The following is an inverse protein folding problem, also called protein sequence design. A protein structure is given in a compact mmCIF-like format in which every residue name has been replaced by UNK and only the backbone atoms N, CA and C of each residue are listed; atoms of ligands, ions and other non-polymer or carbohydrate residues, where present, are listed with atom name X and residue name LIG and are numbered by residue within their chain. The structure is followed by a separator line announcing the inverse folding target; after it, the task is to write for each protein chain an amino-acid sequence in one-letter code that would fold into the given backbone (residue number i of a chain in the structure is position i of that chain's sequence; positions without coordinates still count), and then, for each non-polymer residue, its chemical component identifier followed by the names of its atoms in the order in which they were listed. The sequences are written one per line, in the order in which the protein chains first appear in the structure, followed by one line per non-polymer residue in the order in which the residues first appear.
data_IF_110932324482
#
_entry.id   IF_110932324482
#
_cell.length_a   1.000
_cell.length_b   1.000
_cell.length_c   1.000
_cell.angle_alpha   90.00
_cell.angle_beta   90.00
_cell.angle_gamma   90.00
#
_symmetry.space_group_name_H-M   'P 1'
#
loop_
_entity.id
_entity.type
_entity.pdbx_description
1 polymer ?
#
# COMPACT_ATOMS: atom_id res chain seq x y z
N UNK A 1 -46.47 38.08 -2.41
CA UNK A 1 -46.18 36.66 -3.40
C UNK A 1 -44.77 36.89 -3.12
N UNK A 2 -44.17 35.48 -2.68
CA UNK A 2 -42.94 34.80 -2.28
C UNK A 2 -42.14 33.53 -2.60
N UNK A 3 -41.75 34.05 -4.03
CA UNK A 3 -41.39 32.36 -4.81
C UNK A 3 -40.58 31.33 -3.70
N UNK A 4 -40.71 30.21 -3.74
CA UNK A 4 -40.01 29.04 -3.41
C UNK A 4 -38.62 29.06 -4.82
N UNK A 5 -37.80 28.50 -4.37
CA UNK A 5 -36.29 28.20 -5.24
C UNK A 5 -36.24 27.06 -4.12
N UNK A 6 -36.55 25.71 -4.93
CA UNK A 6 -36.21 24.72 -4.89
C UNK A 6 -35.09 24.47 -5.41
N UNK A 7 -33.39 24.02 -4.84
CA UNK A 7 -32.10 23.56 -5.95
C UNK A 7 -32.13 22.41 -5.50
N UNK A 8 -32.08 21.34 -6.83
CA UNK A 8 -32.21 20.37 -7.19
C UNK A 8 -30.35 20.29 -7.57
N UNK A 9 -29.98 19.73 -6.25
CA UNK A 9 -28.58 19.54 -6.36
C UNK A 9 -28.38 17.89 -7.30
N UNK A 10 -28.08 18.08 -8.48
CA UNK A 10 -27.63 17.11 -9.58
C UNK A 10 -26.26 16.38 -9.24
N UNK A 11 -26.22 15.05 -8.86
CA UNK A 11 -25.32 14.16 -8.37
C UNK A 11 -24.27 13.72 -9.68
N UNK A 12 -23.28 14.47 -10.21
CA UNK A 12 -22.32 14.11 -10.95
C UNK A 12 -21.61 12.92 -10.67
N UNK A 13 -21.95 11.82 -11.11
CA UNK A 13 -21.09 10.75 -10.72
C UNK A 13 -19.66 10.47 -11.54
N UNK A 14 -18.54 11.00 -10.73
CA UNK A 14 -17.30 10.44 -11.35
C UNK A 14 -16.79 9.59 -11.40
N UNK A 15 -16.77 8.11 -12.37
CA UNK A 15 -16.50 6.98 -12.06
C UNK A 15 -14.82 7.44 -13.13
N UNK A 16 -14.21 6.90 -12.37
CA UNK A 16 -12.53 7.27 -12.06
C UNK A 16 -12.04 5.14 -12.92
N UNK A 17 -12.45 5.41 -14.36
CA UNK A 17 -11.51 4.12 -15.13
C UNK A 17 -10.08 4.30 -14.71
N UNK A 18 -9.77 3.03 -14.14
CA UNK A 18 -8.50 2.98 -14.27
C UNK A 18 -8.06 1.72 -15.25
N UNK A 19 -7.40 2.38 -16.23
CA UNK A 19 -7.04 1.73 -17.66
C UNK A 19 -6.20 0.56 -17.48
N UNK A 20 -6.19 -0.32 -17.75
CA UNK A 20 -5.37 -1.69 -17.64
C UNK A 20 -4.42 -1.14 -18.53
N UNK A 21 -3.00 -1.60 -18.03
CA UNK A 21 -1.58 -1.53 -18.89
C UNK A 21 -1.72 -2.71 -19.53
N UNK A 22 -1.12 -2.24 -21.18
CA UNK A 22 -0.71 -3.46 -21.95
C UNK A 22 0.40 -3.93 -21.45
N UNK A 23 0.31 -5.48 -21.53
CA UNK A 23 1.59 -6.35 -21.54
C UNK A 23 2.12 -6.14 -23.07
N UNK A 24 3.55 -5.82 -23.26
CA UNK A 24 3.88 -5.41 -24.27
C UNK A 24 5.43 -6.18 -24.12
N UNK A 25 5.02 -8.20 -24.22
CA UNK A 25 6.40 -8.90 -24.55
C UNK A 25 6.78 -8.72 -26.26
N UNK A 26 8.13 -8.61 -25.97
CA UNK A 26 8.34 -8.07 -27.48
C UNK A 26 9.69 -8.81 -27.15
N UNK A 27 9.87 -10.03 -27.74
CA UNK A 27 11.35 -10.76 -28.16
C UNK A 27 12.53 -9.99 -28.59
N UNK A 28 13.44 -10.33 -28.05
CA UNK A 28 14.84 -9.93 -28.33
C UNK A 28 15.70 -11.18 -28.46
N UNK A 29 16.04 -11.76 -29.50
CA UNK A 29 17.24 -12.94 -29.79
C UNK A 29 18.53 -13.09 -28.50
N UNK A 30 19.00 -14.45 -27.81
CA UNK A 30 20.05 -14.50 -27.27
C UNK A 30 21.31 -14.64 -28.14
N UNK A 31 22.44 -13.42 -27.49
CA UNK A 31 23.77 -13.87 -28.08
C UNK A 31 24.29 -15.12 -28.12
N UNK A 32 24.78 -15.67 -29.30
CA UNK A 32 25.49 -16.90 -29.32
C UNK A 32 26.94 -16.78 -28.00
N UNK A 33 27.15 -17.81 -27.76
CA UNK A 33 28.50 -17.92 -26.97
C UNK A 33 29.51 -17.96 -27.76
N UNK A 34 30.92 -17.47 -27.38
CA UNK A 34 32.33 -17.37 -27.85
C UNK A 34 33.25 -17.95 -26.77
N UNK A 35 34.27 -18.81 -27.10
CA UNK A 35 35.23 -19.90 -26.24
C UNK A 35 36.09 -18.79 -25.87
N UNK A 36 37.11 -19.35 -24.86
CA UNK A 36 37.89 -18.68 -24.01
C UNK A 36 39.41 -18.57 -24.52
N UNK A 37 40.00 -17.66 -24.49
CA UNK A 37 41.75 -17.38 -24.07
C UNK A 37 42.35 -16.53 -23.13
N UNK A 38 43.25 -17.35 -21.70
CA UNK A 38 43.57 -16.73 -20.77
C UNK A 38 44.86 -16.06 -21.24
N UNK A 39 45.10 -14.77 -20.35
CA UNK A 39 46.41 -14.82 -19.68
C UNK A 39 46.43 -13.26 -18.80
N UNK A 40 46.96 -13.92 -17.54
CA UNK A 40 47.34 -12.92 -16.20
C UNK A 40 47.70 -11.88 -15.97
N UNK A 41 47.46 -11.37 -14.92
CA UNK A 41 48.79 -10.19 -14.01
C UNK A 41 47.85 -9.11 -13.98
N UNK A 42 47.70 -8.47 -13.37
CA UNK A 42 48.20 -7.41 -12.06
C UNK A 42 47.84 -6.11 -12.41
N UNK A 43 47.67 -5.34 -11.41
CA UNK A 43 48.30 -5.25 -9.74
C UNK A 43 46.79 -4.89 -8.83
N UNK A 44 47.04 -5.39 -7.44
CA UNK A 44 45.87 -4.93 -6.63
C UNK A 44 45.79 -3.60 -6.28
N UNK A 45 44.54 -3.08 -6.06
CA UNK A 45 43.80 -1.70 -6.08
C UNK A 45 43.31 -2.18 -4.85
N UNK A 46 43.99 -0.88 -3.86
CA UNK A 46 43.28 -1.34 -2.36
C UNK A 46 41.91 -1.02 -2.37
N UNK A 47 41.19 -2.00 -1.67
CA UNK A 47 40.02 -2.08 -0.81
C UNK A 47 40.43 -0.78 0.19
N UNK A 48 39.39 0.16 -0.62
CA UNK A 48 38.36 0.88 0.40
C UNK A 48 37.38 0.54 1.30
N UNK A 49 36.95 0.73 3.04
CA UNK A 49 36.34 -0.21 3.48
C UNK A 49 34.60 0.11 2.96
N UNK A 50 33.78 -0.82 1.83
CA UNK A 50 32.49 -0.47 1.60
C UNK A 50 31.56 -0.03 2.82
N UNK A 51 31.10 0.92 2.59
CA UNK A 51 29.94 1.85 3.71
C UNK A 51 28.76 0.39 3.74
N UNK A 52 28.67 -0.19 4.98
CA UNK A 52 27.32 -0.53 5.28
C UNK A 52 26.38 -1.19 4.13
N UNK A 53 26.00 -1.73 3.15
CA UNK A 53 24.88 -1.83 2.53
C UNK A 53 23.63 -1.53 3.46
N UNK A 54 22.85 -1.20 2.98
CA UNK A 54 21.30 -0.85 3.65
C UNK A 54 20.83 -1.93 3.40
N UNK A 55 20.57 -2.91 4.69
CA UNK A 55 19.57 -4.41 4.57
C UNK A 55 18.79 -4.39 3.74
N UNK A 56 18.90 -4.57 2.63
CA UNK A 56 17.84 -4.83 1.88
C UNK A 56 17.58 -6.44 2.25
N UNK A 57 16.76 -6.03 3.41
CA UNK A 57 15.85 -7.86 4.52
C UNK A 57 14.99 -7.84 3.24
N UNK A 58 15.58 -8.76 2.72
CA UNK A 58 14.25 -10.02 2.24
C UNK A 58 12.85 -10.61 3.20
N UNK A 59 11.44 -10.02 2.96
CA UNK A 59 10.92 -10.08 3.83
C UNK A 59 10.60 -11.74 4.07
N UNK A 60 10.84 -12.25 4.92
CA UNK A 60 10.45 -13.49 5.15
C UNK A 60 8.83 -13.49 5.49
N UNK A 61 8.20 -14.66 4.42
CA UNK A 61 6.78 -14.85 4.66
C UNK A 61 6.21 -16.08 6.02
N UNK A 62 6.18 -15.46 7.26
CA UNK A 62 6.31 -16.33 8.64
C UNK A 62 4.52 -15.80 8.88
N UNK A 63 3.69 -14.92 7.90
CA UNK A 63 2.20 -14.40 8.40
C UNK A 63 1.28 -15.54 8.53
N UNK A 64 0.23 -15.41 8.99
CA UNK A 64 -1.11 -16.43 8.92
C UNK A 64 -1.60 -16.26 7.13
N UNK A 65 -2.07 -17.10 7.59
CA UNK A 65 -3.22 -16.95 5.91
C UNK A 65 -4.84 -16.57 6.52
N UNK A 66 -5.07 -15.60 5.55
CA UNK A 66 -6.75 -14.80 5.89
C UNK A 66 -7.39 -15.24 5.45
N UNK A 67 -8.94 -15.93 5.67
CA UNK A 67 -10.16 -15.57 4.61
C UNK A 67 -10.68 -14.35 4.83
N UNK A 68 -10.89 -13.91 3.24
CA UNK A 68 -11.86 -13.10 2.83
C UNK A 68 -12.94 -13.92 1.59
N UNK A 69 -13.92 -13.75 2.14
CA UNK A 69 -14.94 -14.66 1.36
C UNK A 69 -15.63 -13.36 0.77
N UNK A 70 -16.60 -13.29 -0.53
CA UNK A 70 -16.63 -11.94 -1.70
C UNK A 70 -17.63 -11.42 -0.83
N UNK A 71 -17.72 -11.63 0.87
CA UNK A 71 -18.74 -10.59 1.11
C UNK A 71 -17.61 -10.08 2.37
N UNK A 72 -16.43 -9.82 1.92
CA UNK A 72 -15.36 -9.88 3.16
C UNK A 72 -15.56 -8.39 3.52
N UNK A 73 -15.53 -7.69 2.88
CA UNK A 73 -15.75 -6.44 3.69
C UNK A 73 -16.94 -6.15 4.79
N UNK A 74 -17.73 -6.82 4.80
CA UNK A 74 -18.81 -7.01 5.68
C UNK A 74 -17.90 -7.64 6.72
N UNK A 75 -17.18 -8.03 7.02
CA UNK A 75 -15.98 -9.01 8.26
C UNK A 75 -15.47 -7.65 8.53
N UNK A 76 -14.76 -6.85 7.48
CA UNK A 76 -13.69 -5.61 8.56
C UNK A 76 -15.17 -4.85 9.34
N UNK A 77 -15.16 -5.05 10.16
CA UNK A 77 -16.01 -3.98 11.17
C UNK A 77 -15.42 -3.27 11.15
N UNK A 78 -16.39 -1.82 11.46
CA UNK A 78 -16.00 -0.45 11.52
C UNK A 78 -15.33 -0.05 12.53
N UNK A 79 -15.66 -0.70 14.03
CA UNK A 79 -15.36 -0.46 15.36
C UNK A 79 -13.39 -0.46 15.45
N UNK A 80 -12.88 -0.85 14.54
CA UNK A 80 -12.15 -0.20 14.62
C UNK A 80 -11.06 1.08 14.53
N UNK A 81 -11.89 1.60 13.03
CA UNK A 81 -12.03 3.44 13.46
C UNK A 81 -12.98 4.49 14.36
N UNK A 82 -13.74 3.41 14.49
CA UNK A 82 -14.50 4.61 15.61
C UNK A 82 -13.91 5.03 16.85
N UNK A 83 -12.96 4.09 17.42
CA UNK A 83 -12.25 4.76 18.22
C UNK A 83 -11.42 5.41 18.24
N UNK A 84 -10.68 5.59 16.95
CA UNK A 84 -10.01 6.38 16.08
C UNK A 84 -10.45 7.62 15.92
N UNK A 85 -11.06 7.63 15.33
CA UNK A 85 -12.44 8.97 15.18
C UNK A 85 -13.90 8.72 15.09
N UNK A 86 -14.20 9.42 16.47
CA UNK A 86 -15.27 9.39 16.97
C UNK A 86 -16.34 10.55 16.66
N UNK A 87 -17.50 9.83 15.74
CA UNK A 87 -17.90 10.58 14.61
C UNK A 87 -17.68 10.47 13.26
N UNK A 88 -16.62 10.10 12.84
CA UNK A 88 -16.11 10.20 11.23
C UNK A 88 -16.99 8.93 10.84
N UNK A 89 -17.87 9.62 9.85
CA UNK A 89 -18.03 8.59 8.49
C UNK A 89 -17.28 7.75 7.80
N UNK A 90 -17.56 6.16 7.82
CA UNK A 90 -16.73 4.99 7.16
C UNK A 90 -17.81 4.34 6.25
N UNK A 91 -17.08 4.58 4.90
CA UNK A 91 -17.94 3.74 3.86
C UNK A 91 -16.61 2.45 3.52
N UNK A 92 -17.88 1.49 3.16
CA UNK A 92 -17.29 0.00 2.88
C UNK A 92 -17.04 0.10 1.48
N UNK A 93 -16.32 -0.45 0.75
CA UNK A 93 -16.85 -0.90 -0.86
C UNK A 93 -15.76 -2.10 -1.39
N UNK A 94 -16.46 -2.96 -1.39
CA UNK A 94 -16.04 -3.96 -2.31
C UNK A 94 -15.62 -3.81 -3.35
N UNK A 95 -14.36 -4.03 -3.66
CA UNK A 95 -13.18 -4.05 -4.89
C UNK A 95 -13.52 -5.75 -5.57
N UNK A 96 -13.48 -6.18 -5.19
CA UNK A 96 -13.66 -7.73 -5.88
C UNK A 96 -13.60 -9.03 -4.72
N UNK A 97 -13.27 -9.94 -5.35
CA UNK A 97 -13.13 -11.57 -4.34
C UNK A 97 -11.67 -10.84 -3.64
N UNK A 98 -11.71 -11.33 -2.23
CA UNK A 98 -10.34 -10.81 -1.56
C UNK A 98 -10.08 -9.62 -1.62
N UNK A 99 -10.54 -8.37 -1.91
CA UNK A 99 -10.24 -6.58 -1.85
C UNK A 99 -11.49 -6.30 -1.32
N UNK A 100 -11.13 -5.07 -0.38
CA UNK A 100 -12.20 -4.52 -0.01
C UNK A 100 -11.26 -2.83 0.19
N UNK A 101 -11.79 -1.98 0.01
CA UNK A 101 -11.47 -0.35 0.36
C UNK A 101 -12.48 0.30 1.69
N UNK A 102 -11.54 0.84 3.05
CA UNK A 102 -12.64 0.96 3.94
C UNK A 102 -11.99 2.80 4.00
N UNK A 103 -13.06 3.93 3.28
CA UNK A 103 -13.16 4.98 3.63
C UNK A 103 -13.36 5.85 4.61
N UNK A 104 -12.64 6.32 5.50
CA UNK A 104 -13.22 7.31 6.58
C UNK A 104 -13.34 8.92 6.22
N UNK A 105 -14.01 9.26 6.04
CA UNK A 105 -14.51 10.54 5.58
C UNK A 105 -14.60 11.52 6.84
N UNK A 106 -14.62 12.77 6.44
CA UNK A 106 -15.27 13.77 7.43
C UNK A 106 -14.17 14.01 8.30
N UNK A 107 -12.74 13.91 8.55
CA UNK A 107 -11.83 14.14 9.60
C UNK A 107 -11.74 15.22 9.84
N UNK A 108 -11.28 15.67 11.02
CA UNK A 108 -10.90 17.08 11.30
C UNK A 108 -9.52 17.99 10.54
N UNK A 109 -9.47 18.77 9.84
CA UNK A 109 -8.69 19.33 9.32
C UNK A 109 -9.02 19.55 7.73
N UNK A 110 -9.92 18.25 7.21
CA UNK A 110 -10.21 17.77 5.69
C UNK A 110 -9.17 17.35 5.25
N UNK A 111 -9.67 15.82 6.13
CA UNK A 111 -9.07 14.58 5.80
C UNK A 111 -9.79 13.57 5.84
N UNK A 112 -9.13 12.59 4.32
CA UNK A 112 -9.96 11.16 4.13
C UNK A 112 -8.58 10.70 4.65
N UNK A 113 -8.78 9.44 5.39
CA UNK A 113 -8.25 8.30 5.23
C UNK A 113 -8.91 6.74 4.80
N UNK A 114 -8.18 6.59 3.39
CA UNK A 114 -8.92 5.45 2.47
C UNK A 114 -7.57 4.42 2.55
N UNK A 115 -8.56 3.04 3.45
CA UNK A 115 -7.96 1.92 3.36
C UNK A 115 -7.77 0.78 2.57
N UNK A 116 -7.22 0.16 1.91
CA UNK A 116 -7.18 -1.20 1.17
C UNK A 116 -6.67 -2.19 1.55
N UNK A 117 -7.38 -3.14 1.30
CA UNK A 117 -7.16 -4.45 2.47
C UNK A 117 -7.10 -5.48 1.21
N UNK A 118 -6.43 -6.30 0.91
CA UNK A 118 -6.50 -7.77 0.05
C UNK A 118 -5.56 -8.82 0.36
N UNK A 119 -6.28 -9.66 0.20
CA UNK A 119 -5.80 -11.27 0.59
C UNK A 119 -5.18 -11.71 -1.37
N UNK A 120 -3.78 -11.58 -0.69
CA UNK A 120 -3.54 -11.74 -2.07
C UNK A 120 -3.17 -13.80 -2.54
N UNK A 121 -4.58 -14.00 -3.46
CA UNK A 121 -3.98 -15.57 -3.70
C UNK A 121 -2.89 -15.55 -4.99
N UNK A 122 -1.85 -16.49 -4.27
CA UNK A 122 -1.01 -17.03 -4.99
C UNK A 122 0.26 -18.03 -4.49
N UNK A 123 -0.81 -18.88 -3.42
CA UNK A 123 0.35 -19.62 -2.43
C UNK A 123 1.72 -18.36 -1.35
N UNK A 124 2.22 -19.40 -0.87
CA UNK A 124 3.39 -18.72 0.18
C UNK A 124 4.19 -17.87 -0.17
N UNK A 125 4.17 -16.75 0.11
CA UNK A 125 4.97 -15.73 0.01
C UNK A 125 4.35 -14.63 -1.41
N UNK A 126 3.73 -14.85 -1.99
CA UNK A 126 2.76 -13.88 -2.78
C UNK A 126 2.38 -12.29 -2.63
N UNK A 127 1.92 -12.07 -1.58
CA UNK A 127 1.41 -11.14 -1.11
C UNK A 127 3.10 -10.69 -0.82
N UNK A 128 4.05 -10.84 -0.05
CA UNK A 128 5.40 -10.60 -0.01
C UNK A 128 6.36 -10.48 -1.21
N UNK A 129 6.17 -10.96 -2.57
CA UNK A 129 6.67 -10.42 -3.65
C UNK A 129 5.72 -9.18 -4.26
N UNK A 130 4.32 -9.35 -3.66
CA UNK A 130 3.91 -7.96 -3.99
C UNK A 130 4.52 -6.57 -3.48
N UNK A 131 4.63 -7.08 -2.09
CA UNK A 131 4.71 -5.66 -1.21
C UNK A 131 6.42 -5.33 -1.60
N UNK A 132 7.67 -6.26 -2.01
CA UNK A 132 8.72 -5.75 -2.32
C UNK A 132 8.77 -5.34 -3.72
N UNK A 133 7.51 -6.14 -4.80
CA UNK A 133 7.76 -5.41 -6.11
C UNK A 133 7.35 -4.12 -6.13
N UNK A 134 6.36 -3.68 -5.36
CA UNK A 134 5.92 -2.56 -5.20
C UNK A 134 6.40 -1.32 -4.68
N UNK A 135 7.59 -2.34 -3.45
CA UNK A 135 8.33 -0.76 -2.64
C UNK A 135 9.55 -0.15 -3.68
N UNK A 136 10.35 -1.54 -4.99
CA UNK A 136 11.14 -1.54 -5.68
C UNK A 136 10.74 0.07 -6.71
N UNK A 137 9.45 -0.44 -7.13
CA UNK A 137 9.04 0.58 -8.11
C UNK A 137 8.58 1.88 -7.36
N UNK A 138 8.31 2.24 -6.35
CA UNK A 138 8.17 3.23 -5.44
C UNK A 138 9.65 3.80 -5.05
N UNK A 139 10.35 3.23 -4.57
CA UNK A 139 11.85 3.46 -4.50
C UNK A 139 12.56 3.98 -5.79
N UNK A 140 12.63 3.44 -6.54
CA UNK A 140 12.66 3.95 -8.36
C UNK A 140 12.23 5.18 -8.26
N UNK A 141 11.13 5.48 -8.33
CA UNK A 141 10.09 6.85 -8.87
C UNK A 141 10.34 7.70 -7.64
N UNK A 142 10.69 7.35 -6.40
CA UNK A 142 10.60 8.00 -5.27
C UNK A 142 11.95 8.10 -4.45
N UNK A 143 13.03 8.04 -5.14
CA UNK A 143 14.38 7.88 -4.58
C UNK A 143 14.34 9.06 -3.25
N UNK A 144 15.07 8.21 -2.26
CA UNK A 144 15.41 7.87 -0.77
C UNK A 144 14.01 8.60 0.30
N UNK A 145 12.78 8.38 -0.46
CA UNK A 145 11.64 8.56 0.03
C UNK A 145 10.91 7.74 1.05
N UNK A 146 11.19 6.46 0.40
CA UNK A 146 10.53 5.17 0.94
C UNK A 146 11.42 4.90 2.69
N UNK A 147 10.63 5.15 3.06
CA UNK A 147 11.27 4.37 4.41
C UNK A 147 10.54 3.07 5.10
N UNK A 148 11.38 2.34 5.86
CA UNK A 148 10.88 0.88 6.74
C UNK A 148 9.93 1.52 7.88
N UNK A 149 9.05 0.95 8.33
CA UNK A 149 7.88 0.78 9.15
C UNK A 149 7.82 0.10 10.16
N UNK A 150 8.82 -0.58 11.50
CA UNK A 150 8.17 -1.23 12.46
C UNK A 150 6.85 -1.49 13.07
N UNK A 151 6.51 -2.72 13.61
CA UNK A 151 5.51 -2.38 14.81
C UNK A 151 4.33 -2.73 14.22
N UNK A 152 4.16 -2.88 12.78
CA UNK A 152 3.10 -3.32 12.02
C UNK A 152 3.45 -4.36 11.07
N UNK A 153 2.10 -5.42 10.96
CA UNK A 153 2.51 -6.79 9.86
C UNK A 153 3.72 -7.71 10.57
N UNK A 154 4.54 -8.00 9.44
CA UNK A 154 5.49 -8.93 9.25
C UNK A 154 6.57 -7.60 8.48
N UNK A 155 6.07 -6.65 7.49
CA UNK A 155 6.99 -5.80 7.06
C UNK A 155 6.09 -4.66 6.74
N UNK A 156 6.62 -3.64 7.06
CA UNK A 156 5.64 -1.96 6.46
C UNK A 156 7.20 -1.44 5.97
N UNK A 157 6.36 -0.39 4.87
CA UNK A 157 7.18 0.80 4.49
C UNK A 157 5.81 1.56 4.07
N UNK A 158 6.56 3.67 4.53
CA UNK A 158 5.69 4.70 4.45
C UNK A 158 6.80 5.25 3.08
N UNK A 159 5.91 6.10 2.46
CA UNK A 159 6.58 7.10 1.72
C UNK A 159 5.30 8.19 1.33
N UNK A 160 5.81 9.22 0.53
CA UNK A 160 4.86 10.71 0.36
C UNK A 160 4.29 10.23 -0.39
N UNK A 161 2.66 10.14 -1.26
CA UNK A 161 2.33 10.06 -2.34
C UNK A 161 1.59 11.16 -2.27
N UNK A 162 0.74 11.10 -3.92
CA UNK A 162 0.64 12.51 -4.40
C UNK A 162 -0.77 13.05 -4.12
N UNK A 163 -1.71 12.09 -3.07
CA UNK A 163 -2.44 12.61 -2.18
C UNK A 163 -2.27 13.01 -1.23
N UNK A 164 -0.83 12.41 -0.32
CA UNK A 164 -0.48 12.59 1.05
C UNK A 164 0.18 11.01 1.38
N UNK A 165 0.92 11.09 2.77
CA UNK A 165 1.29 10.01 3.40
C UNK A 165 0.67 8.03 3.33
N UNK A 166 1.57 7.36 2.10
CA UNK A 166 1.05 5.99 2.35
C UNK A 166 1.50 5.24 3.07
N UNK A 167 1.49 4.16 4.15
CA UNK A 167 1.79 3.05 4.43
C UNK A 167 1.14 1.71 3.73
N UNK A 168 2.17 1.19 3.89
CA UNK A 168 2.06 -0.33 3.12
C UNK A 168 2.85 -1.57 4.04
N UNK A 169 1.88 -2.19 4.13
CA UNK A 169 2.13 -3.56 5.29
C UNK A 169 1.73 -4.61 4.34
N UNK A 170 2.67 -5.59 4.83
CA UNK A 170 2.30 -7.11 4.56
C UNK A 170 2.52 -7.94 5.68
N UNK A 171 1.47 -9.25 5.99
CA UNK A 171 1.40 -9.94 7.05
C UNK A 171 0.86 -10.92 6.36
N UNK A 172 1.97 -11.89 6.35
CA UNK A 172 1.06 -13.51 5.53
C UNK A 172 0.43 -13.52 4.53
N UNK A 173 -0.63 -13.24 4.51
CA UNK A 173 -1.13 -13.42 2.76
C UNK A 173 -1.92 -12.11 2.93
N UNK A 174 -1.89 -11.50 3.98
CA UNK A 174 -2.65 -10.29 3.73
C UNK A 174 -2.05 -8.80 3.19
N UNK A 175 -2.29 -8.19 2.25
CA UNK A 175 -1.57 -6.52 2.12
C UNK A 175 -2.71 -5.81 2.56
N UNK A 176 -1.98 -4.84 2.89
CA UNK A 176 -3.07 -3.51 3.77
C UNK A 176 -2.08 -2.34 3.11
N UNK A 177 -2.69 -1.12 2.35
CA UNK A 177 -2.18 -0.07 1.94
C UNK A 177 -3.26 1.17 2.57
N UNK A 178 -2.71 1.92 3.76
CA UNK A 178 -3.14 3.21 4.15
C UNK A 178 -2.95 4.21 3.57
N UNK A 179 -3.87 5.06 2.83
CA UNK A 179 -3.22 6.48 2.25
C UNK A 179 -4.47 7.54 3.02
N UNK A 180 -3.42 8.60 3.53
CA UNK A 180 -4.29 9.51 3.92
C UNK A 180 -3.97 10.78 3.57
N UNK A 181 -5.15 11.25 2.93
CA UNK A 181 -5.69 12.30 1.55
C UNK A 181 -6.22 13.20 1.87
N UNK A 182 -5.73 14.70 1.54
CA UNK A 182 -5.90 16.13 1.99
C UNK A 182 -7.27 16.13 0.67
N UNK A 183 -8.50 16.65 1.54
CA UNK A 183 -9.50 17.17 0.78
C UNK A 183 -9.73 18.40 0.56
N UNK A 184 -7.99 19.39 0.80
CA UNK A 184 -8.05 20.92 0.43
C UNK A 184 -7.09 20.81 0.47
N UNK A 185 -6.60 22.45 -0.29
CA UNK A 185 -5.14 22.68 0.19
C UNK A 185 -5.11 23.16 1.06
N UNK A 186 -5.92 23.66 2.28
CA UNK A 186 -5.99 24.14 3.46
C UNK A 186 -5.54 23.03 4.64
N UNK A 187 -5.62 21.46 3.66
CA UNK A 187 -5.43 20.84 4.76
C UNK A 187 -4.21 20.13 4.88
N UNK A 188 -3.67 20.24 6.58
CA UNK A 188 -2.62 19.84 7.13
C UNK A 188 -2.85 18.62 7.85
N UNK A 189 -1.55 17.50 7.07
CA UNK A 189 -1.26 16.37 7.92
C UNK A 189 -0.61 16.32 9.17
N UNK A 190 -1.46 15.71 9.94
CA UNK A 190 -0.44 15.76 11.03
C UNK A 190 0.60 15.02 11.24
N UNK A 191 1.79 15.04 12.33
CA UNK A 191 3.01 14.58 12.08
C UNK A 191 3.05 13.18 12.19
N UNK A 192 1.86 12.86 13.24
CA UNK A 192 1.47 11.57 14.11
C UNK A 192 0.75 10.41 12.93
N UNK A 193 0.87 10.75 11.46
CA UNK A 193 -0.51 10.11 10.75
C UNK A 193 0.30 8.89 10.19
N UNK A 194 1.72 8.63 10.40
CA UNK A 194 1.93 7.08 9.81
C UNK A 194 2.15 6.30 11.06
N UNK A 195 1.48 6.54 12.56
CA UNK A 195 1.16 5.81 13.81
C UNK A 195 -0.09 6.03 13.66
N UNK A 196 -0.95 6.58 13.85
CA UNK A 196 -2.14 6.31 13.30
C UNK A 196 -2.66 5.44 11.99
N UNK A 197 -1.85 5.29 10.70
CA UNK A 197 -2.00 4.66 10.18
C UNK A 197 -1.76 3.35 9.78
N UNK A 198 -0.75 3.22 10.88
CA UNK A 198 -0.43 1.89 11.53
C UNK A 198 -1.08 0.83 12.02
N UNK A 199 -1.71 2.30 13.26
CA UNK A 199 -3.03 1.34 14.67
C UNK A 199 -3.86 1.11 13.56
N UNK A 200 -4.32 1.77 12.16
CA UNK A 200 -5.54 1.24 12.11
C UNK A 200 -4.87 0.00 11.19
N UNK A 201 -4.00 -0.46 10.88
CA UNK A 201 -3.46 -1.17 10.16
C UNK A 201 -3.25 -2.38 10.96
N UNK A 202 -2.72 -2.11 11.99
CA UNK A 202 -3.10 -3.27 13.18
C UNK A 202 -4.52 -3.78 13.77
N UNK A 203 -5.33 -2.95 13.91
CA UNK A 203 -6.54 -2.96 14.05
C UNK A 203 -7.09 -4.13 12.87
N UNK A 204 -6.90 -3.82 11.59
CA UNK A 204 -7.44 -4.51 10.55
C UNK A 204 -7.25 -5.89 10.48
N UNK A 205 -5.85 -6.10 10.77
CA UNK A 205 -5.23 -7.13 10.46
C UNK A 205 -5.56 -8.28 11.71
N UNK A 206 -5.67 -8.04 13.04
CA UNK A 206 -6.30 -8.31 13.99
C UNK A 206 -7.95 -8.43 13.60
N UNK A 207 -8.88 -7.84 13.41
CA UNK A 207 -10.15 -8.01 12.95
C UNK A 207 -9.86 -9.06 11.55
N UNK A 208 -8.90 -9.76 11.01
CA UNK A 208 -8.77 -10.67 9.32
C UNK A 208 -9.45 -11.90 10.64
N UNK A 209 -10.50 -13.02 9.90
CA UNK A 209 -10.40 -14.23 10.39
C UNK A 209 -9.24 -14.81 9.19
N UNK A 210 -8.75 -15.94 10.55
CA UNK A 210 -7.99 -16.98 10.05
C UNK A 210 -8.12 -17.97 9.04
N UNK A 211 -7.52 -18.17 8.30
CA UNK A 211 -8.09 -19.37 7.13
C UNK A 211 -8.07 -20.72 7.66
#
# INVERSE_FOLDING_TARGET
MKTKLTRTLTATALSILVAALPAACNDKEPPKPNPPASTGSSPAASASPSAPAAASGHVVNNGPSYKMPAEACKLLTVEPFADLYPGAKTRLDPLGPGKCNITIGELPGGLIISTTVEIVRGGRGAATGQFEGLRSIEERDNPGKVKNFAGVGSAAYTYDGMLGPVLVVVHGDAYVRVVVAKLGRSAVIPPDTADRAAKIARQILAGLPAA
#
